data_IF_428716690991
#
_entry.id   IF_428716690991
#
_cell.length_a   1.000
_cell.length_b   1.000
_cell.length_c   1.000
_cell.angle_alpha   90.00
_cell.angle_beta   90.00
_cell.angle_gamma   90.00
#
_symmetry.space_group_name_H-M   'P 1'
#
loop_
_entity.id
_entity.type
_entity.pdbx_description
1 polymer ?
#
# COMPACT_ATOMS: atom_id res chain seq x y z
N UNK A 1 -12.02 -6.61 8.15
CA UNK A 1 -10.24 -6.30 7.92
C UNK A 1 -9.70 -6.56 6.83
N UNK A 2 -9.55 -5.42 5.81
CA UNK A 2 -9.55 -5.69 4.88
C UNK A 2 -7.98 -5.89 4.38
N UNK A 3 -8.11 -7.09 3.83
CA UNK A 3 -6.89 -7.71 3.04
C UNK A 3 -6.42 -7.31 2.13
N UNK A 4 -5.41 -6.48 1.90
CA UNK A 4 -5.13 -6.16 0.31
C UNK A 4 -3.94 -7.38 -0.16
N UNK A 5 -4.32 -7.94 -1.75
CA UNK A 5 -3.55 -8.83 -2.38
C UNK A 5 -2.17 -7.99 -2.80
N UNK A 6 -1.26 -8.72 -2.88
CA UNK A 6 -0.42 -7.98 -3.80
C UNK A 6 -0.18 -7.18 -5.22
N UNK A 7 -1.45 -7.31 -5.85
CA UNK A 7 -1.83 -6.81 -7.20
C UNK A 7 -2.97 -5.78 -6.73
N UNK A 8 -3.81 -5.65 -5.80
CA UNK A 8 -4.51 -4.57 -5.28
C UNK A 8 -3.30 -3.19 -4.59
N UNK A 9 -2.37 -3.61 -4.24
CA UNK A 9 -1.47 -2.84 -3.64
C UNK A 9 -0.12 -2.32 -4.92
N UNK A 10 0.11 -3.27 -6.09
CA UNK A 10 0.95 -2.59 -7.06
C UNK A 10 0.02 -1.83 -7.61
N UNK A 11 -1.31 -1.98 -8.33
CA UNK A 11 -2.10 -0.77 -9.02
C UNK A 11 -2.23 0.61 -8.12
N UNK A 12 -2.69 0.43 -6.55
CA UNK A 12 -2.39 1.38 -5.47
C UNK A 12 -1.11 2.30 -5.86
N UNK A 13 0.14 1.25 -5.92
CA UNK A 13 1.63 1.89 -6.22
C UNK A 13 1.85 2.93 -7.35
N UNK A 14 0.92 2.01 -8.76
CA UNK A 14 1.40 2.36 -9.89
C UNK A 14 -0.01 3.86 -10.01
N UNK A 15 -0.82 4.29 -9.65
CA UNK A 15 -1.68 4.51 -9.54
C UNK A 15 -1.39 6.45 -8.39
N UNK A 16 -0.31 6.13 -7.41
CA UNK A 16 -0.30 6.83 -6.79
C UNK A 16 1.01 7.75 -7.02
N UNK A 17 2.25 7.28 -8.42
CA UNK A 17 2.97 7.93 -9.12
C UNK A 17 1.87 8.95 -9.86
N UNK A 18 0.96 9.10 -10.01
CA UNK A 18 0.39 9.60 -11.06
C UNK A 18 -1.13 9.90 -10.36
N UNK A 19 -1.38 9.89 -9.03
CA UNK A 19 -2.07 10.77 -8.03
C UNK A 19 -1.07 12.03 -7.58
N UNK A 20 -2.08 13.02 -6.92
CA UNK A 20 -1.26 14.03 -7.05
C UNK A 20 -0.61 14.35 -5.75
N UNK A 21 0.06 13.06 -5.27
CA UNK A 21 1.48 13.24 -4.02
C UNK A 21 0.99 11.35 -4.26
N UNK A 22 2.53 11.74 -3.54
CA UNK A 22 2.93 9.78 -3.69
C UNK A 22 2.68 9.32 -1.83
N UNK A 23 2.05 10.02 -1.27
CA UNK A 23 1.62 9.15 -0.08
C UNK A 23 1.00 7.82 -0.44
N UNK A 24 -0.03 7.26 -1.31
CA UNK A 24 -0.34 6.16 -1.17
C UNK A 24 1.15 5.09 -1.33
N UNK A 25 1.59 5.44 -2.49
CA UNK A 25 3.21 4.65 -2.67
C UNK A 25 4.04 4.41 -1.23
N UNK A 26 4.27 5.46 -0.60
CA UNK A 26 4.84 5.05 0.69
C UNK A 26 3.90 4.09 1.92
N UNK A 27 3.12 4.70 1.94
CA UNK A 27 2.05 3.74 2.38
C UNK A 27 2.15 2.68 2.32
N UNK A 28 1.53 2.01 0.79
CA UNK A 28 1.93 0.89 0.69
C UNK A 28 3.26 -0.11 0.71
N UNK A 29 4.21 1.07 0.70
CA UNK A 29 5.92 0.49 0.34
C UNK A 29 6.44 0.35 2.16
N UNK A 30 5.58 0.82 3.03
CA UNK A 30 5.72 1.22 5.06
C UNK A 30 4.74 -1.06 5.19
N UNK A 31 3.65 -0.82 4.40
CA UNK A 31 2.34 -2.14 4.68
C UNK A 31 3.42 -3.53 4.31
N UNK A 32 3.76 -3.41 3.00
CA UNK A 32 4.78 -4.44 2.63
C UNK A 32 6.18 -4.56 3.64
N UNK A 33 7.05 -3.76 3.75
CA UNK A 33 7.77 -3.82 4.76
C UNK A 33 7.45 -4.47 5.79
N UNK A 34 6.44 -4.37 6.53
CA UNK A 34 5.78 -4.67 7.44
C UNK A 34 5.51 -5.74 7.82
N UNK A 35 4.46 -6.44 6.26
CA UNK A 35 3.88 -7.62 6.35
C UNK A 35 5.26 -8.47 6.00
N UNK A 36 6.49 -8.20 5.18
CA UNK A 36 7.19 -9.28 4.99
C UNK A 36 8.43 -9.21 6.31
N UNK A 37 8.42 -8.36 6.79
CA UNK A 37 9.13 -8.45 8.56
C UNK A 37 8.74 -9.92 8.97
N UNK A 38 7.04 -9.53 9.09
CA UNK A 38 6.25 -10.70 9.62
C UNK A 38 6.50 -12.13 8.95
N UNK A 39 6.12 -12.07 8.42
CA UNK A 39 6.49 -13.19 7.71
C UNK A 39 7.96 -14.10 7.83
N UNK A 40 9.08 -12.97 7.75
CA UNK A 40 10.23 -13.37 8.05
C UNK A 40 10.29 -14.08 9.14
N UNK A 41 9.39 -13.35 10.13
CA UNK A 41 10.04 -13.85 11.72
C UNK A 41 9.37 -15.34 12.09
N UNK A 42 8.43 -15.47 11.21
CA UNK A 42 7.25 -16.54 11.63
C UNK A 42 8.02 -18.02 10.33
N UNK A 43 8.71 -17.62 9.20
CA UNK A 43 9.04 -18.81 8.44
C UNK A 43 10.56 -18.65 8.62
N UNK A 44 11.31 -17.77 7.80
CA UNK A 44 12.13 -17.94 7.62
C UNK A 44 13.76 -17.81 8.76
N UNK A 45 13.46 -17.02 9.57
CA UNK A 45 14.09 -16.72 11.12
C UNK A 45 14.07 -17.56 11.94
N UNK A 46 12.65 -18.55 12.11
CA UNK A 46 12.73 -19.37 13.06
C UNK A 46 13.45 -20.97 12.88
N UNK A 47 13.44 -20.97 10.96
CA UNK A 47 14.45 -21.76 11.05
C UNK A 47 15.99 -21.84 10.89
N UNK A 48 16.10 -20.87 10.83
CA UNK A 48 17.48 -20.26 11.49
C UNK A 48 18.26 -20.04 12.87
N UNK A 49 17.13 -20.27 13.88
CA UNK A 49 17.22 -19.45 14.79
C UNK A 49 16.27 -19.91 15.67
N UNK A 50 16.22 -21.30 16.11
CA UNK A 50 15.36 -22.20 16.36
C UNK A 50 14.98 -22.18 18.18
N UNK A 51 16.23 -21.80 18.41
CA UNK A 51 16.47 -21.25 20.02
C UNK A 51 15.85 -20.47 20.74
N UNK A 52 15.70 -19.21 19.80
CA UNK A 52 14.84 -17.85 19.75
C UNK A 52 13.20 -17.96 19.54
N UNK A 53 12.70 -19.31 19.18
CA UNK A 53 11.33 -18.82 18.39
C UNK A 53 10.04 -18.36 19.34
N UNK A 54 10.40 -17.85 20.92
CA UNK A 54 9.65 -17.32 21.76
C UNK A 54 9.71 -15.58 21.41
N UNK A 55 10.86 -15.62 21.01
CA UNK A 55 11.39 -14.21 20.79
C UNK A 55 10.77 -13.75 19.27
N UNK A 56 10.52 -14.92 18.28
CA UNK A 56 10.23 -14.62 16.86
C UNK A 56 8.66 -14.52 17.19
N UNK A 57 8.07 -15.28 17.70
CA UNK A 57 6.63 -15.40 17.57
C UNK A 57 6.07 -14.01 18.41
N UNK A 58 6.72 -13.70 19.60
CA UNK A 58 6.69 -12.12 20.30
C UNK A 58 6.55 -11.32 19.39
N UNK A 59 7.90 -11.26 18.33
CA UNK A 59 8.05 -9.94 17.53
C UNK A 59 6.64 -10.11 16.11
N UNK A 60 6.81 -11.20 15.69
CA UNK A 60 5.39 -11.31 14.87
C UNK A 60 4.48 -10.84 15.27
N UNK A 61 3.89 -10.77 16.76
CA UNK A 61 2.64 -11.05 17.75
C UNK A 61 3.05 -9.42 17.49
N UNK A 62 3.90 -8.78 17.83
CA UNK A 62 3.97 -7.30 17.83
C UNK A 62 3.70 -6.85 16.21
N UNK A 63 4.02 -7.02 15.31
CA UNK A 63 3.66 -6.78 14.25
C UNK A 63 2.37 -7.19 13.65
N UNK A 64 1.53 -7.42 13.68
CA UNK A 64 0.06 -8.00 13.53
C UNK A 64 -0.62 -6.68 13.79
N UNK A 65 -0.42 -5.72 14.91
CA UNK A 65 -1.65 -4.86 14.88
C UNK A 65 -1.23 -3.44 14.00
N UNK A 66 0.35 -3.35 14.30
CA UNK A 66 0.89 -2.30 12.77
C UNK A 66 0.47 -2.54 11.31
N UNK A 67 0.74 -3.61 11.06
CA UNK A 67 -0.01 -4.62 9.47
C UNK A 67 -1.67 -3.94 9.60
N UNK A 68 -1.69 -3.97 10.75
CA UNK A 68 -3.89 -3.73 10.33
C UNK A 68 -4.02 -2.60 10.60
N UNK A 69 -2.90 -1.57 11.16
CA UNK A 69 -2.91 -0.35 11.41
C UNK A 69 -2.61 0.58 10.01
N UNK A 70 -2.09 -0.09 8.97
CA UNK A 70 -1.14 0.62 8.08
C UNK A 70 -2.38 -0.02 7.18
N UNK A 71 -2.73 -1.14 6.88
CA UNK A 71 -3.98 -1.49 6.16
C UNK A 71 -5.46 -0.40 6.16
N UNK A 72 -5.61 -0.08 7.56
CA UNK A 72 -7.16 0.93 8.10
C UNK A 72 -6.41 2.11 7.71
N UNK A 73 -5.28 2.46 7.50
CA UNK A 73 -4.53 3.90 6.94
C UNK A 73 -4.65 3.67 5.43
N UNK A 74 -4.50 3.26 4.67
CA UNK A 74 -4.49 2.65 3.12
C UNK A 74 -6.18 2.45 2.87
N UNK A 75 -6.84 1.90 3.09
CA UNK A 75 -8.02 1.74 3.23
C UNK A 75 -8.81 3.42 3.11
N UNK A 76 -9.00 3.89 4.11
CA UNK A 76 -8.99 5.26 4.81
C UNK A 76 -8.83 6.08 3.31
N UNK A 77 -7.62 6.15 3.30
CA UNK A 77 -6.88 7.02 2.38
C UNK A 77 -8.14 7.26 0.99
N UNK A 78 -7.67 5.66 0.52
CA UNK A 78 -8.49 5.41 -0.85
C UNK A 78 -10.20 6.10 -0.66
N UNK A 79 -10.88 5.29 0.57
CA UNK A 79 -12.14 6.42 0.53
C UNK A 79 -12.14 7.78 0.62
N UNK A 80 -11.30 8.42 1.22
CA UNK A 80 -11.44 10.22 1.42
C UNK A 80 -11.11 10.32 -0.07
N UNK A 81 -10.11 9.54 -0.56
CA UNK A 81 -10.11 10.14 -2.34
C UNK A 81 -11.12 9.26 -3.00
N UNK A 82 -11.92 8.82 -2.84
CA UNK A 82 -13.17 8.38 -3.79
C UNK A 82 -12.70 7.24 -4.52
N UNK A 83 -11.81 6.15 -4.51
CA UNK A 83 -10.77 5.28 -5.03
C UNK A 83 -11.47 4.33 -4.82
N UNK A 84 -12.22 4.48 -4.00
CA UNK A 84 -13.10 2.69 -3.90
C UNK A 84 -15.01 2.66 -4.45
N UNK A 85 -15.06 1.38 -5.36
CA UNK A 85 -15.89 1.04 -5.30
C UNK A 85 -17.30 0.48 -4.60
N UNK A 86 -18.47 0.57 -5.45
CA UNK A 86 -19.37 -0.02 -4.23
C UNK A 86 -18.89 -1.50 -3.02
N UNK A 87 -18.06 -2.47 -3.60
CA UNK A 87 -17.67 -2.91 -3.29
C UNK A 87 -16.72 -3.11 -2.17
N UNK A 88 -16.47 -1.69 -2.14
CA UNK A 88 -15.17 -1.17 -1.20
C UNK A 88 -14.08 -1.98 -1.57
N UNK A 89 -13.48 -2.20 -3.11
CA UNK A 89 -12.38 -2.72 -3.82
C UNK A 89 -11.65 -0.91 -4.77
N UNK A 90 -10.80 -1.72 -5.00
CA UNK A 90 -10.00 -0.33 -5.69
C UNK A 90 -10.47 -0.44 -7.50
N UNK A 91 -11.19 0.96 -7.25
CA UNK A 91 -11.44 1.40 -8.66
C UNK A 91 -10.74 1.59 -9.54
N UNK A 92 -10.22 0.93 -10.54
CA UNK A 92 -9.48 0.73 -11.37
C UNK A 92 -9.89 2.34 -12.37
N UNK A 93 -11.03 2.41 -12.92
CA UNK A 93 -11.86 3.02 -14.06
C UNK A 93 -11.08 5.06 -13.27
N UNK A 94 -11.61 5.14 -11.68
CA UNK A 94 -11.14 5.87 -11.36
C UNK A 94 -9.43 6.48 -11.24
N UNK A 95 -9.13 5.55 -10.93
CA UNK A 95 -7.62 6.03 -10.66
C UNK A 95 -6.78 5.93 -12.43
N UNK A 96 -7.42 5.01 -13.33
CA UNK A 96 -6.63 5.56 -14.69
C UNK A 96 -7.59 6.80 -15.21
N UNK A 97 -9.09 7.03 -14.64
CA UNK A 97 -9.10 8.43 -14.90
C UNK A 97 -8.27 9.67 -14.36
N UNK A 98 -8.15 9.54 -13.15
CA UNK A 98 -7.34 10.73 -12.56
C UNK A 98 -5.86 10.83 -13.14
N UNK A 99 -5.35 9.57 -13.70
CA UNK A 99 -3.53 9.14 -13.87
C UNK A 99 -4.11 10.06 -15.00
N UNK A 100 -4.79 9.84 -16.17
CA UNK A 100 -4.93 10.33 -17.50
C UNK A 100 -4.82 12.02 -17.10
N UNK A 101 -5.27 12.09 -16.20
CA UNK A 101 -5.89 14.15 -15.95
C UNK A 101 -4.88 15.04 -15.27
N UNK A 102 -3.68 13.50 -14.64
CA UNK A 102 -2.28 13.95 -14.23
C UNK A 102 -1.54 14.76 -15.04
N UNK A 103 -1.31 13.45 -16.12
CA UNK A 103 -0.53 13.36 -17.39
C UNK A 103 -1.09 14.72 -18.33
N UNK A 104 -2.20 15.02 -18.58
CA UNK A 104 -2.21 16.00 -19.19
C UNK A 104 -2.22 17.47 -18.57
N UNK A 105 -2.41 17.71 -17.56
CA UNK A 105 -1.84 19.07 -16.65
C UNK A 105 -0.45 19.34 -17.10
N UNK A 106 0.58 18.04 -16.89
CA UNK A 106 1.93 18.22 -17.10
C UNK A 106 1.97 18.69 -18.22
N UNK A 107 1.83 18.31 -19.38
CA UNK A 107 1.63 18.29 -20.50
C UNK A 107 1.42 20.19 -20.89
N UNK A 108 0.24 20.31 -20.44
CA UNK A 108 -0.41 21.53 -20.41
C UNK A 108 0.70 22.53 -19.61
N UNK A 109 1.16 22.36 -18.41
CA UNK A 109 2.29 23.37 -17.73
C UNK A 109 3.54 23.11 -18.77
N UNK A 110 4.09 22.13 -19.38
CA UNK A 110 5.15 22.12 -20.06
C UNK A 110 4.78 23.00 -20.94
N UNK A 111 4.02 23.38 -21.84
CA UNK A 111 3.51 24.61 -23.28
C UNK A 111 3.43 25.26 -22.61
N UNK A 112 3.15 26.38 -21.24
CA UNK A 112 3.07 27.68 -20.86
C UNK A 112 4.49 28.40 -20.19
N UNK A 113 5.07 27.88 -21.04
CA UNK A 113 6.49 28.04 -20.40
C UNK A 113 7.56 28.25 -21.88
N UNK A 114 7.09 27.85 -22.98
CA UNK A 114 8.00 28.11 -24.25
C UNK A 114 7.27 29.19 -24.90
#
# INVERSE_FOLDING_TARGET
>A
MSDFSDEQLQVICEAAQVIACECPAHLVDLFRRVRQFRRYTQEDCLVLVPEAAETHYWLSDQLRPLEAALAQMLTEFLQREQLLDEQQQVDLVKLAQRNRQAVLRQQEAQFQYE
#
